data_IF_895724226605
#
_entry.id   IF_895724226605
#
_cell.length_a   1.000
_cell.length_b   1.000
_cell.length_c   1.000
_cell.angle_alpha   90.00
_cell.angle_beta   90.00
_cell.angle_gamma   90.00
#
_symmetry.space_group_name_H-M   'P 1'
#
loop_
_entity.id
_entity.type
_entity.pdbx_description
1 polymer ?
#
# COMPACT_ATOMS: atom_id res chain seq x y z
N UNK A 1 -37.40 0.02 -11.94
CA UNK A 1 -36.46 -0.07 -11.01
C UNK A 1 -35.06 -0.86 -11.01
N UNK A 2 -34.24 -0.07 -10.71
CA UNK A 2 -32.66 -0.69 -10.99
C UNK A 2 -32.82 -1.58 -10.06
N UNK A 3 -32.11 -2.87 -10.23
CA UNK A 3 -31.88 -4.50 -9.78
C UNK A 3 -30.59 -5.01 -9.59
N UNK A 4 -29.96 -5.83 -8.93
CA UNK A 4 -28.53 -6.10 -8.70
C UNK A 4 -28.64 -7.34 -9.75
N UNK A 5 -27.49 -7.11 -10.97
CA UNK A 5 -27.62 -8.08 -12.27
C UNK A 5 -27.71 -7.72 -12.93
N UNK A 6 -28.46 -5.68 -12.78
CA UNK A 6 -29.25 -5.60 -14.33
C UNK A 6 -27.57 -5.00 -15.06
N UNK A 7 -27.43 -4.75 -16.28
CA UNK A 7 -26.76 -3.78 -17.03
C UNK A 7 -26.89 -2.69 -17.39
N UNK A 8 -26.33 -1.44 -17.46
CA UNK A 8 -26.67 -0.25 -17.88
C UNK A 8 -25.12 0.12 -18.31
N UNK A 9 -25.34 1.19 -19.62
CA UNK A 9 -24.62 1.90 -20.04
C UNK A 9 -24.63 3.51 -19.61
N UNK A 10 -23.24 3.65 -18.74
CA UNK A 10 -22.80 4.73 -17.90
C UNK A 10 -21.63 5.86 -18.45
N UNK A 11 -21.94 6.99 -17.68
CA UNK A 11 -20.67 8.27 -18.08
C UNK A 11 -20.58 8.13 -16.78
N UNK A 12 -18.79 8.52 -16.34
CA UNK A 12 -18.39 8.76 -15.12
C UNK A 12 -18.06 10.55 -15.38
N UNK A 13 -18.30 10.63 -13.63
CA UNK A 13 -18.54 12.18 -14.16
C UNK A 13 -17.13 12.83 -13.26
N UNK A 14 -16.73 11.91 -12.14
CA UNK A 14 -15.84 12.46 -11.48
C UNK A 14 -15.10 10.93 -10.28
N UNK A 15 -14.14 11.33 -9.86
CA UNK A 15 -13.68 9.98 -9.03
C UNK A 15 -13.93 10.59 -7.24
N UNK A 16 -14.53 9.75 -6.83
CA UNK A 16 -14.46 9.77 -5.05
C UNK A 16 -13.18 10.29 -4.62
N UNK A 17 -12.91 10.33 -3.50
CA UNK A 17 -11.78 10.45 -1.97
C UNK A 17 -11.00 8.84 -2.39
N UNK A 18 -12.04 8.18 -2.56
CA UNK A 18 -11.81 6.94 -2.35
C UNK A 18 -10.96 5.94 -3.80
N UNK A 19 -11.27 6.90 -4.90
CA UNK A 19 -10.81 6.45 -6.35
C UNK A 19 -11.54 5.80 -7.48
N UNK A 20 -12.84 5.27 -6.40
CA UNK A 20 -13.81 4.97 -7.21
C UNK A 20 -14.27 5.96 -8.44
N UNK A 21 -15.19 5.46 -9.55
CA UNK A 21 -15.75 6.40 -10.82
C UNK A 21 -16.74 6.79 -9.82
N UNK A 22 -17.63 7.74 -10.30
CA UNK A 22 -18.72 8.20 -9.73
C UNK A 22 -19.57 8.65 -10.63
N UNK A 23 -20.45 7.91 -11.51
CA UNK A 23 -21.25 8.49 -12.72
C UNK A 23 -23.41 8.82 -11.42
N UNK A 24 -23.89 8.43 -12.50
CA UNK A 24 -25.21 8.67 -12.22
C UNK A 24 -26.18 7.84 -12.95
N UNK A 25 -27.16 7.17 -12.33
CA UNK A 25 -28.03 6.15 -12.54
C UNK A 25 -29.64 6.53 -11.74
N UNK A 26 -30.83 6.57 -12.56
CA UNK A 26 -31.55 6.77 -11.96
C UNK A 26 -31.90 7.99 -10.80
N UNK A 27 -31.20 9.08 -10.98
CA UNK A 27 -31.34 10.12 -10.38
C UNK A 27 -30.22 9.95 -9.01
N UNK A 28 -29.32 8.59 -8.86
CA UNK A 28 -29.20 8.27 -7.82
C UNK A 28 -27.21 8.19 -8.05
N UNK A 29 -26.38 8.72 -6.81
CA UNK A 29 -25.11 8.64 -7.30
C UNK A 29 -24.92 6.78 -7.77
N UNK A 30 -23.67 6.33 -8.39
CA UNK A 30 -23.41 5.12 -8.90
C UNK A 30 -22.00 5.19 -8.93
N UNK A 31 -21.04 4.07 -7.36
CA UNK A 31 -20.07 3.92 -7.71
C UNK A 31 -19.42 2.68 -8.26
N UNK A 32 -18.15 3.06 -9.11
CA UNK A 32 -17.42 1.80 -9.87
C UNK A 32 -16.45 1.80 -9.87
N UNK A 33 -15.74 1.31 -9.23
CA UNK A 33 -14.06 0.69 -8.91
C UNK A 33 -13.73 0.81 -10.64
N UNK A 34 -12.43 1.54 -10.69
CA UNK A 34 -11.27 1.41 -11.90
C UNK A 34 -12.02 2.07 -12.88
N UNK A 35 -13.13 2.68 -12.65
CA UNK A 35 -13.09 3.79 -14.11
C UNK A 35 -13.09 5.19 -13.75
N UNK A 36 -12.71 5.79 -14.80
CA UNK A 36 -12.08 7.42 -14.76
C UNK A 36 -13.44 8.77 -15.00
N UNK A 37 -12.75 9.49 -15.13
CA UNK A 37 -14.04 10.78 -15.48
C UNK A 37 -13.62 10.88 -16.83
N UNK A 38 -15.14 11.16 -17.59
CA UNK A 38 -14.89 11.18 -18.69
C UNK A 38 -14.59 9.65 -19.74
N UNK A 39 -15.53 8.68 -19.04
CA UNK A 39 -15.32 7.47 -19.61
C UNK A 39 -16.51 7.13 -19.54
N UNK A 40 -17.30 6.30 -20.55
CA UNK A 40 -18.24 5.22 -21.23
C UNK A 40 -18.23 3.78 -20.65
N UNK A 41 -18.89 3.17 -19.96
CA UNK A 41 -18.59 1.95 -19.66
C UNK A 41 -20.35 1.15 -19.31
N UNK A 42 -20.71 0.07 -19.89
CA UNK A 42 -21.32 -0.61 -19.27
C UNK A 42 -20.88 -1.37 -18.02
N UNK A 43 -21.62 -1.18 -17.32
CA UNK A 43 -21.84 -1.96 -15.62
C UNK A 43 -23.04 -2.30 -15.45
N UNK A 44 -22.87 -3.58 -14.60
CA UNK A 44 -23.51 -4.64 -13.57
C UNK A 44 -24.14 -3.81 -12.13
N UNK A 45 -24.92 -4.15 -11.94
CA UNK A 45 -25.28 -3.36 -10.22
C UNK A 45 -25.01 -4.34 -9.74
N UNK A 46 -24.20 -4.15 -8.46
CA UNK A 46 -24.09 -5.36 -7.62
C UNK A 46 -24.68 -4.65 -6.16
N UNK A 47 -25.28 -3.67 -5.92
CA UNK A 47 -25.73 -3.26 -4.76
C UNK A 47 -26.86 -2.15 -5.40
N UNK A 48 -27.63 -2.24 -4.93
CA UNK A 48 -28.78 -1.22 -4.72
C UNK A 48 -29.67 -0.70 -3.15
N UNK A 49 -28.85 0.49 -3.32
CA UNK A 49 -29.79 1.38 -1.96
C UNK A 49 -30.67 2.35 -2.55
N UNK A 50 -31.46 2.90 -1.31
CA UNK A 50 -32.42 4.31 -1.30
C UNK A 50 -32.03 5.27 -2.40
N UNK A 51 -30.16 5.60 -1.79
CA UNK A 51 -29.53 6.65 -2.05
C UNK A 51 -28.56 6.81 -2.65
N UNK A 52 -28.05 5.62 -3.12
CA UNK A 52 -26.77 5.23 -3.63
C UNK A 52 -26.91 3.77 -4.32
N UNK A 53 -25.75 3.66 -5.63
CA UNK A 53 -26.00 2.56 -6.91
C UNK A 53 -24.46 2.08 -6.09
N UNK A 54 -23.93 0.85 -6.27
CA UNK A 54 -22.88 0.09 -6.90
C UNK A 54 -22.57 -0.77 -7.86
N UNK A 55 -21.89 -0.85 -8.87
CA UNK A 55 -21.73 -1.17 -9.89
C UNK A 55 -20.47 -2.23 -10.38
N UNK A 56 -20.13 -3.19 -11.01
CA UNK A 56 -18.71 -3.48 -11.87
C UNK A 56 -19.09 -2.94 -12.98
N UNK A 57 -17.45 -3.56 -13.10
CA UNK A 57 -17.40 -2.79 -14.90
C UNK A 57 -17.62 -4.57 -15.22
N UNK A 58 -18.34 -4.20 -17.20
CA UNK A 58 -18.62 -5.37 -17.68
C UNK A 58 -17.69 -5.13 -18.90
N UNK A 59 -17.45 -4.02 -19.62
CA UNK A 59 -16.83 -3.42 -20.75
C UNK A 59 -16.69 -1.78 -20.52
N UNK A 60 -15.61 -1.53 -20.73
CA UNK A 60 -15.06 0.01 -20.89
C UNK A 60 -15.93 0.53 -22.44
N UNK A 61 -16.76 1.08 -22.87
CA UNK A 61 -16.90 1.42 -23.99
C UNK A 61 -15.96 2.59 -24.56
N UNK A 62 -15.97 3.55 -23.89
CA UNK A 62 -14.98 4.41 -24.46
C UNK A 62 -14.39 4.92 -22.90
N UNK A 63 -12.45 4.84 -23.61
CA UNK A 63 -11.64 5.33 -22.23
C UNK A 63 -11.17 6.66 -22.50
N UNK A 64 -10.78 6.84 -21.35
CA UNK A 64 -10.48 8.87 -21.08
C UNK A 64 -9.00 8.53 -21.72
N UNK A 65 -8.80 9.93 -22.35
CA UNK A 65 -7.79 10.41 -22.54
C UNK A 65 -6.81 9.92 -21.42
N UNK A 66 -6.96 10.33 -19.93
CA UNK A 66 -5.83 10.04 -18.72
C UNK A 66 -5.61 8.87 -18.72
N UNK A 67 -6.08 7.57 -18.77
CA UNK A 67 -6.23 6.18 -18.58
C UNK A 67 -5.13 5.75 -19.34
N UNK A 68 -3.92 5.37 -18.57
CA UNK A 68 -2.86 4.40 -19.20
C UNK A 68 -2.96 3.19 -18.71
N UNK A 69 -2.11 2.04 -19.24
CA UNK A 69 -1.76 0.77 -19.56
C UNK A 69 -1.93 0.36 -18.34
N UNK A 70 -2.70 -0.80 -17.83
CA UNK A 70 -2.21 -1.08 -16.45
C UNK A 70 -0.80 -1.87 -16.26
N UNK A 71 -0.09 -0.75 -15.45
CA UNK A 71 1.29 -1.88 -15.18
C UNK A 71 1.72 -2.23 -13.75
N UNK A 72 0.68 -3.11 -13.18
CA UNK A 72 0.75 -4.23 -12.71
C UNK A 72 0.04 -5.08 -12.54
N UNK A 73 0.14 -6.16 -12.53
CA UNK A 73 -0.17 -7.55 -13.26
C UNK A 73 -1.02 -7.53 -12.16
N UNK A 74 -1.11 -7.25 -10.73
CA UNK A 74 -2.67 -7.52 -9.41
C UNK A 74 -3.31 -6.65 -9.57
N UNK A 75 -4.26 -6.88 -10.49
CA UNK A 75 -5.34 -5.89 -10.88
C UNK A 75 -6.15 -5.55 -9.58
N UNK A 76 -6.69 -6.83 -8.90
CA UNK A 76 -7.51 -7.09 -7.47
C UNK A 76 -7.18 -6.45 -6.30
N UNK A 77 -5.81 -6.16 -6.59
CA UNK A 77 -4.91 -6.06 -5.33
C UNK A 77 -5.39 -4.33 -4.65
N UNK A 78 -5.70 -4.68 -3.12
CA UNK A 78 -6.04 -3.20 -2.64
C UNK A 78 -5.15 -1.91 -2.68
N UNK A 79 -4.32 -2.32 -2.82
CA UNK A 79 -2.95 -1.45 -2.59
C UNK A 79 -3.00 0.06 -3.45
N UNK A 80 -3.49 0.15 -4.56
CA UNK A 80 -3.57 1.13 -5.30
C UNK A 80 -4.68 1.92 -5.76
N UNK A 81 -5.28 2.47 -5.39
CA UNK A 81 -6.42 3.17 -6.06
C UNK A 81 -6.72 3.45 -7.31
N UNK A 82 -5.99 4.79 -7.51
CA UNK A 82 -5.86 4.92 -8.56
C UNK A 82 -4.87 5.04 -10.08
N UNK A 83 -4.58 3.48 -10.15
CA UNK A 83 -3.63 2.96 -10.83
C UNK A 83 -3.48 3.59 -12.19
N UNK A 84 -5.12 3.40 -12.79
CA UNK A 84 -4.97 3.52 -14.06
C UNK A 84 -5.10 4.46 -14.61
N UNK A 85 -4.85 5.61 -13.85
CA UNK A 85 -4.98 6.99 -14.33
C UNK A 85 -3.59 7.64 -14.41
N UNK A 86 -3.47 8.22 -15.35
CA UNK A 86 -1.90 9.10 -16.08
C UNK A 86 -1.68 10.11 -15.03
N UNK A 87 -0.36 10.18 -14.32
CA UNK A 87 0.50 10.62 -13.38
C UNK A 87 0.31 11.87 -13.18
N UNK A 88 0.29 13.16 -14.28
CA UNK A 88 -0.41 14.21 -13.83
C UNK A 88 -2.17 14.25 -13.75
N UNK A 89 -2.67 13.55 -13.93
CA UNK A 89 -4.05 13.46 -13.63
C UNK A 89 -4.23 12.90 -11.99
N UNK A 90 -3.53 12.22 -11.87
CA UNK A 90 -3.42 11.78 -10.59
C UNK A 90 -3.29 13.02 -9.82
N UNK A 91 -2.20 13.91 -10.07
CA UNK A 91 -2.12 15.15 -9.32
C UNK A 91 -3.03 16.06 -9.17
N UNK A 92 -3.58 16.79 -10.52
CA UNK A 92 -4.64 17.19 -10.11
C UNK A 92 -6.35 17.04 -9.72
N UNK A 93 -6.13 15.21 -9.59
CA UNK A 93 -6.97 14.93 -8.65
C UNK A 93 -6.52 15.28 -7.09
N UNK A 94 -5.31 15.10 -6.80
CA UNK A 94 -4.86 15.38 -5.35
C UNK A 94 -5.22 16.47 -4.91
N UNK A 95 -4.96 17.71 -6.25
CA UNK A 95 -5.04 19.00 -5.75
C UNK A 95 -6.35 19.30 -5.47
N UNK A 96 -7.33 18.81 -6.73
CA UNK A 96 -9.01 19.57 -6.51
C UNK A 96 -9.23 18.79 -4.67
N UNK A 97 -8.72 17.61 -4.45
CA UNK A 97 -9.33 16.99 -3.39
C UNK A 97 -9.26 18.06 -1.97
N UNK A 98 -7.79 18.82 -2.20
CA UNK A 98 -7.48 19.70 -1.09
C UNK A 98 -8.40 20.82 -1.29
N UNK A 99 -8.67 21.88 -2.64
CA UNK A 99 -9.11 22.63 -3.12
C UNK A 99 -10.70 22.73 -2.63
N UNK A 100 -11.22 21.55 -2.69
CA UNK A 100 -12.97 20.96 -2.37
C UNK A 100 -12.70 20.88 -0.68
N UNK A 101 -11.96 20.27 0.18
CA UNK A 101 -11.91 20.00 1.44
C UNK A 101 -11.98 21.45 1.77
N UNK A 102 -11.06 22.91 1.56
CA UNK A 102 -11.27 24.02 1.84
C UNK A 102 -12.68 24.76 1.71
N UNK A 103 -13.37 24.51 0.70
CA UNK A 103 -14.44 24.98 0.04
C UNK A 103 -15.60 24.99 1.24
N UNK A 104 -15.06 23.29 1.25
CA UNK A 104 -16.38 22.92 2.53
C UNK A 104 -16.21 23.30 3.77
N UNK A 105 -15.43 23.61 4.16
CA UNK A 105 -15.56 24.81 5.92
C UNK A 105 -15.08 26.11 5.94
N UNK A 106 -15.09 26.89 4.20
CA UNK A 106 -15.73 28.36 3.75
C UNK A 106 -14.82 28.88 3.57
N UNK A 107 -13.30 28.04 3.52
CA UNK A 107 -11.88 28.92 3.12
C UNK A 107 -11.82 28.57 1.69
N UNK A 108 -12.42 28.02 0.54
CA UNK A 108 -12.66 28.23 -0.65
C UNK A 108 -11.57 29.37 -1.47
N UNK A 109 -11.71 31.01 -0.71
CA UNK A 109 -10.56 31.69 -1.16
C UNK A 109 -9.26 31.64 -1.12
N UNK A 110 -8.83 30.29 -0.39
CA UNK A 110 -7.54 30.00 0.08
C UNK A 110 -6.52 29.73 -1.25
N UNK A 111 -5.65 30.41 -1.23
CA UNK A 111 -4.60 30.02 -2.15
C UNK A 111 -4.02 28.69 -2.08
N UNK A 112 -4.48 27.67 -3.05
CA UNK A 112 -3.85 26.14 -3.37
C UNK A 112 -2.09 26.27 -3.70
N UNK A 113 -1.51 26.33 -3.51
CA UNK A 113 -0.28 25.95 -4.32
C UNK A 113 -0.25 24.81 -5.38
N UNK A 114 0.32 24.78 -6.49
CA UNK A 114 0.71 23.87 -7.29
C UNK A 114 1.34 22.11 -6.25
N UNK A 115 0.20 21.57 -6.30
CA UNK A 115 0.87 20.40 -6.10
C UNK A 115 2.76 19.65 -6.68
N UNK A 116 3.47 19.51 -5.86
CA UNK A 116 4.66 19.08 -6.12
C UNK A 116 4.90 17.40 -6.08
N UNK A 117 4.85 17.09 -7.57
CA UNK A 117 4.82 15.72 -8.01
C UNK A 117 6.15 15.04 -7.70
N UNK A 118 6.67 13.73 -7.84
CA UNK A 118 7.71 13.02 -8.20
C UNK A 118 8.49 13.02 -9.94
N UNK A 119 9.53 12.65 -9.95
CA UNK A 119 9.74 12.56 -11.36
C UNK A 119 9.28 10.92 -12.19
N UNK A 120 9.57 9.69 -10.90
CA UNK A 120 8.95 8.66 -10.81
C UNK A 120 8.16 8.15 -9.91
N UNK A 121 6.90 8.06 -10.29
CA UNK A 121 6.51 7.34 -9.07
C UNK A 121 6.13 6.23 -8.65
N UNK A 122 7.13 5.56 -9.64
CA UNK A 122 7.28 3.79 -9.08
C UNK A 122 8.92 3.54 -8.47
N UNK A 123 8.61 2.26 -8.00
CA UNK A 123 9.51 1.77 -6.39
C UNK A 123 10.13 2.78 -5.41
N UNK A 124 8.86 3.65 -4.93
CA UNK A 124 9.30 4.36 -3.96
C UNK A 124 9.19 3.85 -2.95
N UNK A 125 7.94 3.00 -2.22
CA UNK A 125 8.04 2.64 -0.86
C UNK A 125 9.67 2.32 -0.67
N UNK A 126 9.78 2.46 0.84
CA UNK A 126 11.17 2.33 1.75
C UNK A 126 10.55 0.70 2.44
N UNK A 127 9.05 0.75 2.79
CA UNK A 127 8.20 -0.63 3.70
C UNK A 127 7.57 -1.33 3.28
N UNK A 128 7.51 -2.61 2.79
CA UNK A 128 5.95 -3.32 2.40
C UNK A 128 5.80 -4.20 3.54
N UNK A 129 5.10 -4.40 3.90
CA UNK A 129 4.01 -5.30 4.77
C UNK A 129 2.95 -6.60 4.47
N UNK A 130 3.81 -7.35 4.65
CA UNK A 130 2.59 -8.72 3.57
C UNK A 130 2.25 -9.62 4.81
N UNK A 131 0.76 -9.75 4.29
CA UNK A 131 0.15 -10.91 4.73
C UNK A 131 0.48 -12.21 4.44
N UNK A 132 0.72 -13.16 5.47
CA UNK A 132 1.34 -14.92 5.24
C UNK A 132 -0.12 -15.52 5.09
N UNK A 133 -0.36 -16.19 4.83
CA UNK A 133 -1.69 -17.15 4.14
C UNK A 133 -1.47 -18.84 3.62
N UNK A 134 -1.99 -19.51 4.02
CA UNK A 134 -1.72 -20.96 3.76
C UNK A 134 -2.77 -20.88 2.69
N UNK A 135 -2.58 -22.06 1.49
CA UNK A 135 -3.01 -22.15 0.27
C UNK A 135 -2.80 -23.79 0.14
N UNK A 136 -3.62 -24.76 -0.84
CA UNK A 136 -3.45 -25.72 -1.40
C UNK A 136 -1.65 -26.20 -1.56
N UNK A 137 -1.20 -24.98 -2.45
CA UNK A 137 0.19 -25.05 -2.83
C UNK A 137 1.34 -24.59 -1.85
N UNK A 138 0.88 -24.69 -0.32
CA UNK A 138 1.47 -23.49 0.16
C UNK A 138 1.42 -22.46 1.31
N UNK A 139 2.58 -22.09 1.60
CA UNK A 139 2.02 -20.32 2.25
C UNK A 139 2.09 -19.50 1.07
N UNK A 140 1.69 -19.01 1.06
CA UNK A 140 1.25 -17.43 0.30
C UNK A 140 1.59 -16.29 1.02
N UNK A 141 2.48 -15.54 0.45
CA UNK A 141 2.93 -14.22 1.10
C UNK A 141 2.94 -12.61 0.29
N UNK A 142 1.38 -11.83 0.41
CA UNK A 142 0.97 -10.93 -0.32
C UNK A 142 0.14 -9.72 0.29
N UNK A 143 -0.74 -9.23 -0.53
CA UNK A 143 -1.65 -8.18 -0.06
C UNK A 143 -3.15 -9.19 -0.16
N UNK A 144 -3.97 -8.24 0.46
CA UNK A 144 -5.25 -8.13 0.66
C UNK A 144 -5.94 -8.01 -0.60
N UNK A 145 -6.82 -8.36 -1.37
CA UNK A 145 -8.13 -8.50 -2.34
C UNK A 145 -8.53 -7.21 -1.84
N UNK A 146 -9.28 -5.97 -2.71
CA UNK A 146 -9.79 -5.07 -1.80
C UNK A 146 -10.82 -4.99 -0.91
N UNK A 147 -11.19 -4.99 -0.03
CA UNK A 147 -12.48 -5.60 0.32
C UNK A 147 -12.93 -6.90 1.03
N UNK A 148 -11.57 -7.73 1.35
CA UNK A 148 -11.73 -8.94 1.68
C UNK A 148 -10.23 -9.55 2.32
N UNK A 149 -10.50 -10.49 3.01
CA UNK A 149 -9.38 -11.43 3.52
C UNK A 149 -8.60 -12.44 2.57
N UNK A 150 -8.95 -12.09 1.24
CA UNK A 150 -8.23 -13.11 -0.04
C UNK A 150 -7.11 -12.19 -0.52
N UNK A 151 -5.99 -13.32 -0.02
CA UNK A 151 -4.74 -13.05 -0.55
C UNK A 151 -4.54 -12.95 -1.83
N UNK A 152 -3.96 -11.74 -2.11
CA UNK A 152 -3.24 -11.75 -3.58
C UNK A 152 -1.59 -11.73 -3.11
N UNK A 153 -1.15 -12.64 -4.06
CA UNK A 153 0.54 -12.84 -4.04
C UNK A 153 1.12 -11.70 -4.88
N UNK A 154 2.28 -11.06 -3.62
CA UNK A 154 2.75 -9.89 -4.22
C UNK A 154 4.25 -10.27 -5.13
N UNK A 155 4.11 -11.02 -5.86
CA UNK A 155 5.48 -11.65 -6.53
C UNK A 155 5.79 -9.93 -7.67
N UNK A 156 5.14 -9.63 -8.45
CA UNK A 156 5.62 -8.12 -8.80
C UNK A 156 4.61 -6.97 -8.27
N UNK A 157 5.49 -6.03 -8.22
CA UNK A 157 4.82 -5.08 -7.42
C UNK A 157 5.62 -3.39 -7.68
N UNK A 158 5.00 -2.88 -8.71
CA UNK A 158 5.65 -1.49 -9.23
C UNK A 158 5.80 -0.45 -8.31
N UNK A 159 4.85 -0.50 -7.15
CA UNK A 159 5.03 0.61 -5.81
C UNK A 159 6.66 0.47 -5.08
N UNK A 160 6.57 -1.07 -5.49
CA UNK A 160 7.83 -1.29 -3.58
C UNK A 160 9.15 -1.65 -4.61
N UNK A 161 10.32 -1.02 -3.85
CA UNK A 161 11.39 -1.77 -4.64
C UNK A 161 11.72 -2.77 -4.53
N UNK A 162 12.91 -3.61 -5.48
CA UNK A 162 12.71 -5.02 -5.88
C UNK A 162 13.41 -5.77 -5.34
N UNK A 163 14.11 -5.47 -4.33
CA UNK A 163 14.48 -6.22 -2.99
C UNK A 163 13.42 -6.59 -1.81
N UNK A 164 12.46 -5.59 -1.89
CA UNK A 164 10.93 -6.00 -1.01
C UNK A 164 10.13 -7.18 -2.40
N UNK A 165 10.48 -7.10 -3.21
CA UNK A 165 9.69 -8.16 -3.90
C UNK A 165 10.83 -9.49 -3.88
N UNK A 166 12.19 -9.67 -3.75
CA UNK A 166 12.86 -10.73 -3.89
C UNK A 166 12.99 -10.93 -2.55
N UNK A 167 13.15 -10.14 -1.39
CA UNK A 167 12.76 -11.20 0.11
C UNK A 167 11.63 -11.78 0.46
N UNK A 168 10.39 -11.20 0.02
CA UNK A 168 9.30 -12.08 -0.22
C UNK A 168 9.41 -13.49 -1.49
N UNK A 169 9.95 -13.47 -1.70
CA UNK A 169 10.16 -15.05 -2.61
C UNK A 169 11.03 -15.67 -1.86
N UNK A 170 11.78 -15.39 -1.79
CA UNK A 170 12.95 -15.83 -0.76
C UNK A 170 12.19 -16.77 0.46
N UNK A 171 11.36 -15.77 1.06
CA UNK A 171 11.25 -16.02 2.55
C UNK A 171 9.67 -17.01 2.32
N UNK A 172 9.23 -17.04 1.01
CA UNK A 172 8.05 -17.58 0.96
C UNK A 172 8.86 -19.08 0.31
N UNK A 173 9.89 -18.81 -0.48
CA UNK A 173 10.51 -20.24 -1.30
C UNK A 173 10.93 -21.24 0.55
N UNK A 174 11.97 -20.57 1.84
CA UNK A 174 11.56 -21.25 2.56
C UNK A 174 10.53 -22.00 3.23
N UNK A 175 9.80 -21.35 3.72
CA UNK A 175 8.59 -21.75 4.19
C UNK A 175 8.33 -23.17 2.97
N UNK A 176 7.72 -22.70 1.71
CA UNK A 176 6.94 -24.32 1.34
C UNK A 176 8.26 -25.24 1.21
N UNK A 177 9.32 -24.71 1.07
CA UNK A 177 10.56 -26.10 1.30
C UNK A 177 10.42 -26.98 2.79
N UNK A 178 9.87 -26.15 3.69
CA UNK A 178 10.51 -26.63 5.30
C UNK A 178 8.99 -26.79 5.75
N UNK A 179 7.88 -27.18 4.71
CA UNK A 179 6.53 -27.14 5.32
C UNK A 179 6.28 -25.76 6.84
N UNK A 180 6.52 -24.79 6.45
CA UNK A 180 6.57 -23.91 7.75
C UNK A 180 4.71 -23.40 7.51
N UNK A 181 4.02 -23.50 9.05
CA UNK A 181 2.72 -23.64 8.38
C UNK A 181 2.89 -22.11 8.55
N UNK A 182 1.72 -21.20 7.45
CA UNK A 182 1.38 -19.81 7.67
C UNK A 182 -0.12 -20.28 8.75
N UNK A 183 0.00 -18.42 9.28
CA UNK A 183 -0.61 -18.48 10.04
C UNK A 183 -2.18 -18.12 9.67
N UNK A 184 -3.02 -19.28 10.69
CA UNK A 184 -4.58 -19.35 10.56
C UNK A 184 -5.22 -18.28 11.39
N UNK A 185 -6.00 -17.02 10.75
CA UNK A 185 -6.56 -16.30 11.61
C UNK A 185 -8.09 -16.84 12.50
N UNK A 186 -8.13 -17.61 11.31
CA UNK A 186 -9.74 -18.35 12.13
C UNK A 186 -9.81 -19.45 13.62
N UNK A 187 -8.34 -20.21 12.76
CA UNK A 187 -7.95 -21.38 14.11
C UNK A 187 -7.37 -20.91 15.42
N UNK A 188 -6.68 -19.68 14.84
CA UNK A 188 -5.39 -19.06 15.95
C UNK A 188 -4.58 -20.15 16.05
N UNK A 189 -3.94 -20.39 14.62
CA UNK A 189 -2.81 -21.33 14.83
C UNK A 189 -1.47 -20.99 13.94
N UNK A 190 -0.74 -22.19 13.25
CA UNK A 190 0.44 -21.68 12.49
C UNK A 190 1.60 -21.00 13.08
N UNK A 191 2.55 -20.60 12.52
CA UNK A 191 3.61 -20.31 12.83
C UNK A 191 4.28 -18.63 11.99
N UNK A 192 4.03 -18.20 10.41
CA UNK A 192 4.41 -17.01 10.55
C UNK A 192 3.10 -16.42 9.55
N UNK A 193 3.16 -15.30 10.06
CA UNK A 193 1.83 -14.26 10.37
C UNK A 193 1.94 -13.19 9.54
N UNK A 194 2.96 -12.75 9.23
CA UNK A 194 2.84 -11.52 8.36
C UNK A 194 4.76 -11.57 8.18
N UNK A 195 5.18 -10.91 7.21
CA UNK A 195 6.54 -10.18 6.60
C UNK A 195 6.17 -9.11 6.44
N UNK A 196 7.53 -8.30 6.87
CA UNK A 196 7.18 -6.66 6.98
C UNK A 196 9.27 -7.23 6.81
N UNK A 197 9.06 -6.03 5.48
CA UNK A 197 10.51 -5.26 4.94
C UNK A 197 10.63 -3.98 4.56
N UNK A 198 11.97 -3.16 5.31
CA UNK A 198 12.15 -1.78 5.30
C UNK A 198 13.49 -1.15 4.61
N UNK A 199 13.61 -0.75 3.85
CA UNK A 199 14.93 -0.25 3.42
C UNK A 199 15.40 1.12 3.42
N UNK A 200 16.22 1.67 4.24
CA UNK A 200 16.96 2.64 4.11
C UNK A 200 17.38 2.83 2.54
N UNK A 201 16.74 3.92 2.30
CA UNK A 201 16.99 4.04 0.58
C UNK A 201 17.89 5.27 0.16
N UNK A 202 18.73 5.60 1.91
CA UNK A 202 20.05 6.71 1.65
C UNK A 202 21.33 5.98 2.37
N UNK A 203 21.03 5.06 3.01
CA UNK A 203 21.63 4.21 3.97
C UNK A 203 22.18 2.77 2.95
N UNK A 204 21.19 2.14 2.20
CA UNK A 204 21.30 0.88 1.57
C UNK A 204 21.00 -0.11 2.76
N UNK A 205 20.82 0.27 3.75
CA UNK A 205 19.98 -0.04 4.85
C UNK A 205 19.21 -1.34 4.36
N UNK A 206 19.06 -3.23 5.30
CA UNK A 206 17.34 -3.05 4.95
C UNK A 206 17.64 -4.57 5.96
N UNK A 207 16.03 -4.07 6.62
CA UNK A 207 15.97 -4.60 7.12
C UNK A 207 14.38 -5.98 7.18
N UNK A 208 14.19 -7.01 7.60
CA UNK A 208 13.51 -8.15 7.21
C UNK A 208 13.09 -8.41 8.78
N UNK A 209 11.33 -8.41 8.75
CA UNK A 209 10.91 -8.72 10.10
C UNK A 209 9.81 -9.51 9.79
N UNK A 210 9.98 -10.96 10.35
CA UNK A 210 9.48 -11.94 10.31
C UNK A 210 8.51 -12.28 11.84
N UNK A 211 7.04 -11.80 11.10
CA UNK A 211 6.36 -11.85 12.25
C UNK A 211 5.66 -13.01 12.80
N UNK A 212 5.76 -13.85 13.72
CA UNK A 212 5.51 -15.33 14.15
C UNK A 212 4.30 -15.15 15.46
N UNK A 213 3.33 -16.11 15.77
CA UNK A 213 2.12 -16.93 16.28
C UNK A 213 3.11 -16.76 18.00
N UNK A 214 4.29 -17.33 17.81
CA UNK A 214 5.19 -18.10 19.12
C UNK A 214 6.59 -17.57 19.14
N UNK A 215 7.24 -17.79 20.17
CA UNK A 215 8.70 -17.66 19.89
C UNK A 215 9.46 -18.90 19.02
N UNK A 216 9.09 -19.96 19.01
CA UNK A 216 9.35 -20.68 17.99
C UNK A 216 9.79 -20.50 16.64
N UNK A 217 10.70 -21.04 16.07
CA UNK A 217 11.01 -20.45 14.79
C UNK A 217 11.71 -21.90 14.36
N UNK A 218 11.15 -22.22 13.41
CA UNK A 218 11.45 -23.70 12.63
C UNK A 218 12.53 -23.21 11.79
N UNK A 219 13.39 -24.15 11.71
CA UNK A 219 14.33 -23.73 10.33
C UNK A 219 14.93 -22.31 10.39
N UNK A 220 15.52 -21.73 11.20
CA UNK A 220 15.73 -20.63 11.16
C UNK A 220 16.93 -20.23 10.48
N UNK A 221 18.17 -21.78 10.94
CA UNK A 221 19.66 -21.59 9.87
C UNK A 221 19.36 -21.40 8.28
N UNK A 222 18.22 -22.05 7.86
CA UNK A 222 18.14 -22.25 6.65
C UNK A 222 17.32 -20.46 5.89
N UNK A 223 16.50 -20.26 6.95
CA UNK A 223 16.20 -19.15 6.37
C UNK A 223 17.28 -17.86 6.68
N UNK A 224 18.55 -17.65 7.42
CA UNK A 224 19.27 -17.09 7.91
C UNK A 224 20.38 -17.39 6.13
N UNK A 225 20.03 -18.31 5.88
CA UNK A 225 21.15 -19.25 4.40
C UNK A 225 20.24 -18.79 3.21
N UNK A 226 18.71 -18.41 3.39
CA UNK A 226 17.96 -18.14 2.24
C UNK A 226 18.40 -16.91 2.40
N UNK A 227 18.57 -15.91 2.84
CA UNK A 227 18.83 -14.81 2.76
C UNK A 227 20.80 -14.21 2.76
N UNK A 228 20.95 -14.86 2.19
CA UNK A 228 22.11 -14.46 2.54
C UNK A 228 23.42 -14.00 1.81
N UNK A 229 23.01 -14.28 0.58
CA UNK A 229 23.39 -12.94 -0.50
C UNK A 229 22.43 -11.89 -0.90
N UNK A 230 21.90 -11.75 -0.08
CA UNK A 230 20.84 -10.60 -0.18
C UNK A 230 21.60 -9.35 0.66
N UNK A 231 21.30 -8.09 0.70
CA UNK A 231 22.10 -7.46 1.54
C UNK A 231 21.32 -6.79 2.89
N UNK A 232 20.68 -7.89 3.41
CA UNK A 232 19.99 -7.92 4.62
C UNK A 232 21.22 -7.36 5.80
N UNK A 233 20.41 -6.49 6.33
CA UNK A 233 21.36 -5.94 7.17
C UNK A 233 21.23 -6.44 8.73
N UNK A 234 19.66 -6.54 8.98
CA UNK A 234 19.25 -7.00 9.88
C UNK A 234 17.83 -8.00 9.75
N UNK A 235 17.80 -8.95 10.57
CA UNK A 235 17.06 -9.77 10.44
C UNK A 235 16.06 -9.67 12.15
N UNK A 236 14.83 -9.68 12.28
CA UNK A 236 14.26 -9.62 13.92
C UNK A 236 12.86 -10.60 13.50
N UNK A 237 12.61 -11.43 14.36
CA UNK A 237 11.71 -12.28 14.55
C UNK A 237 10.57 -11.04 15.45
N UNK A 238 9.54 -11.08 14.92
CA UNK A 238 8.32 -10.39 15.97
C UNK A 238 7.57 -11.54 16.80
N UNK A 239 7.20 -11.58 17.89
CA UNK A 239 6.19 -12.17 18.28
C UNK A 239 5.27 -11.75 18.71
N UNK A 240 3.69 -12.24 17.88
CA UNK A 240 2.57 -11.44 18.14
C UNK A 240 1.34 -12.49 18.23
N UNK A 241 1.45 -13.28 19.58
CA UNK A 241 0.32 -13.99 20.08
C UNK A 241 -1.14 -13.19 20.39
N UNK A 242 -1.25 -12.03 20.02
CA UNK A 242 -2.45 -11.13 20.39
C UNK A 242 -3.33 -11.63 19.12
N UNK A 243 -4.76 -12.01 19.60
CA UNK A 243 -5.59 -12.51 18.49
C UNK A 243 -6.64 -10.91 18.05
N UNK A 244 -5.58 -9.95 17.27
CA UNK A 244 -6.22 -9.03 16.42
C UNK A 244 -5.55 -8.34 15.42
N UNK A 245 -5.81 -7.62 14.84
CA UNK A 245 -5.51 -6.91 13.37
C UNK A 245 -4.30 -6.37 13.68
N UNK A 246 -3.90 -6.01 14.70
CA UNK A 246 -2.22 -5.46 15.03
C UNK A 246 -0.98 -6.68 14.62
N UNK A 247 -0.49 -5.94 13.33
CA UNK A 247 0.36 -6.97 12.67
C UNK A 247 1.89 -7.12 13.50
N UNK A 248 2.14 -5.90 14.21
CA UNK A 248 3.41 -6.60 14.88
C UNK A 248 3.06 -6.14 16.68
N UNK A 249 3.68 -7.65 16.98
CA UNK A 249 4.02 -7.63 18.63
C UNK A 249 5.04 -6.14 19.53
N UNK A 250 4.63 -6.74 20.74
CA UNK A 250 5.28 -6.01 21.59
C UNK A 250 7.34 -6.58 21.83
N UNK A 251 7.31 -8.09 21.33
CA UNK A 251 8.71 -8.73 21.72
C UNK A 251 8.79 -8.52 20.34
N UNK A 252 10.41 -8.24 19.96
CA UNK A 252 11.18 -8.51 19.01
C UNK A 252 12.63 -9.64 20.04
N UNK A 253 13.26 -10.66 18.87
CA UNK A 253 14.11 -11.62 18.68
C UNK A 253 15.48 -11.29 17.65
N UNK A 254 16.16 -10.70 17.87
CA UNK A 254 17.12 -10.20 16.77
C UNK A 254 17.68 -11.89 16.07
N UNK A 255 17.64 -11.94 15.33
CA UNK A 255 18.28 -13.25 14.51
C UNK A 255 19.46 -12.83 13.84
N UNK A 256 19.46 -11.78 12.94
CA UNK A 256 20.67 -11.37 12.56
C UNK A 256 20.98 -9.89 12.60
N UNK A 257 22.03 -9.19 12.70
CA UNK A 257 22.52 -7.58 12.24
C UNK A 257 22.21 -6.69 14.20
N UNK A 258 21.71 -5.79 14.28
CA UNK A 258 21.41 -4.90 15.62
C UNK A 258 19.87 -4.82 15.82
N UNK A 259 19.03 -5.28 14.86
CA UNK A 259 17.56 -5.10 15.34
C UNK A 259 17.03 -3.71 14.65
N UNK A 260 18.02 -3.34 13.86
CA UNK A 260 17.47 -1.92 13.58
C UNK A 260 18.34 -1.57 12.45
N UNK A 261 17.46 -0.26 11.57
CA UNK A 261 18.25 0.28 10.50
C UNK A 261 18.54 1.14 10.59
N UNK A 262 19.66 2.32 9.90
CA UNK A 262 19.49 3.89 9.40
C UNK A 262 19.11 4.04 8.08
N UNK A 263 18.16 5.54 7.93
CA UNK A 263 18.30 6.63 7.17
C UNK A 263 17.98 7.79 7.30
N UNK A 264 17.89 8.42 6.53
CA UNK A 264 18.21 10.18 6.51
C UNK A 264 17.35 10.87 6.15
N UNK A 265 16.87 11.75 6.58
CA UNK A 265 16.09 12.64 6.18
C UNK A 265 17.06 14.09 5.61
N UNK A 266 17.26 14.40 4.42
CA UNK A 266 18.19 15.26 4.55
C UNK A 266 19.46 14.76 5.03
N UNK A 267 20.16 15.79 5.77
CA UNK A 267 21.22 15.48 6.43
C UNK A 267 21.25 14.39 8.07
N UNK A 268 20.13 14.41 8.68
CA UNK A 268 19.83 14.09 9.91
C UNK A 268 19.15 12.45 10.03
N UNK A 269 20.50 11.73 10.52
CA UNK A 269 20.10 10.32 10.87
C UNK A 269 19.53 9.88 11.44
N UNK A 270 18.38 8.87 11.45
CA UNK A 270 17.87 8.21 12.13
C UNK A 270 17.58 6.87 12.21
N UNK A 271 17.49 6.12 13.35
CA UNK A 271 17.97 5.28 13.62
C UNK A 271 16.05 4.57 13.65
N UNK A 272 15.79 3.42 12.88
CA UNK A 272 14.68 2.98 12.69
C UNK A 272 14.17 1.23 13.24
N UNK A 273 13.66 1.28 14.04
CA UNK A 273 13.34 -0.14 14.69
C UNK A 273 12.30 -1.12 13.91
N UNK A 274 11.75 -2.09 14.25
CA UNK A 274 10.15 -2.65 13.30
C UNK A 274 9.34 -1.88 13.41
N UNK A 275 9.21 -1.24 15.30
CA UNK A 275 8.13 -0.40 15.14
C UNK A 275 7.83 0.84 15.30
N UNK A 276 9.13 1.44 14.71
CA UNK A 276 9.51 3.27 14.30
C UNK A 276 8.43 3.43 13.39
N UNK A 277 7.81 4.50 13.23
CA UNK A 277 7.00 4.87 12.03
C UNK A 277 8.14 5.62 11.62
N UNK A 278 8.36 5.96 10.31
CA UNK A 278 9.21 6.53 8.94
C UNK A 278 8.17 6.49 7.69
N UNK A 279 8.35 7.92 6.85
CA UNK A 279 7.72 8.05 5.65
C UNK A 279 8.43 6.77 4.90
N UNK A 280 7.21 6.60 4.57
CA UNK A 280 7.12 5.26 3.16
C UNK A 280 7.39 5.92 2.06
N UNK A 281 7.64 7.30 1.73
CA UNK A 281 8.24 7.58 0.75
C UNK A 281 9.55 9.05 0.83
N UNK A 282 10.55 8.29 0.82
CA UNK A 282 11.70 8.69 1.53
C UNK A 282 11.86 10.29 0.35
N UNK A 283 11.85 10.04 -0.73
CA UNK A 283 12.03 10.93 -1.91
C UNK A 283 11.03 12.63 -1.62
N UNK A 284 9.82 11.79 -1.59
CA UNK A 284 9.18 13.29 -1.48
C UNK A 284 8.76 13.28 0.25
N UNK A 285 9.53 12.40 0.93
CA UNK A 285 9.76 12.96 2.42
C UNK A 285 10.99 14.52 2.36
N UNK A 286 11.72 14.36 1.89
CA UNK A 286 12.85 15.38 1.95
C UNK A 286 11.84 16.95 0.96
N UNK A 287 11.09 16.71 -0.05
CA UNK A 287 10.16 17.85 -0.72
C UNK A 287 9.66 18.16 0.28
N UNK A 288 8.54 17.69 1.29
CA UNK A 288 7.27 17.79 1.58
C UNK A 288 8.26 18.83 2.85
N UNK A 289 9.68 18.33 3.59
CA UNK A 289 10.35 18.51 5.08
C UNK A 289 10.98 19.83 4.38
N UNK A 290 11.33 20.29 3.26
CA UNK A 290 12.06 21.49 2.70
C UNK A 290 10.72 22.47 2.54
N UNK A 291 10.04 22.01 1.97
CA UNK A 291 8.37 23.32 2.13
C UNK A 291 7.82 23.23 3.09
N UNK A 292 7.95 22.37 4.14
CA UNK A 292 7.64 23.12 5.50
C UNK A 292 8.84 23.86 6.51
N UNK A 293 9.88 23.97 6.02
CA UNK A 293 11.07 24.72 6.35
C UNK A 293 11.05 26.01 5.66
N UNK A 294 10.72 25.86 3.96
CA UNK A 294 10.63 27.03 3.50
C UNK A 294 9.68 27.66 4.09
N UNK A 295 8.39 27.26 4.35
CA UNK A 295 6.91 28.22 4.91
C UNK A 295 7.20 28.95 6.25
N UNK A 296 8.44 28.20 7.25
CA UNK A 296 8.20 28.37 8.74
C UNK A 296 9.05 29.72 8.72
N UNK A 297 9.70 30.20 7.84
CA UNK A 297 10.84 31.25 7.63
C UNK A 297 11.93 31.57 8.49
N UNK A 298 11.92 30.68 9.73
CA UNK A 298 13.01 30.50 10.19
C UNK A 298 14.42 31.41 10.24
N UNK A 299 14.84 32.14 10.93
CA UNK A 299 15.72 32.98 11.45
C UNK A 299 17.05 32.48 12.05
N UNK A 300 16.72 31.68 12.94
CA UNK A 300 17.47 31.17 13.45
C UNK A 300 17.24 31.30 15.19
N UNK A 301 16.56 32.07 15.20
CA UNK A 301 16.48 32.54 16.97
C UNK A 301 14.90 32.24 17.45
N UNK A 302 14.36 31.02 16.65
CA UNK A 302 12.77 30.69 17.44
C UNK A 302 12.90 29.16 18.06
N UNK A 303 11.55 29.43 18.54
CA UNK A 303 11.53 27.70 19.00
C UNK A 303 10.58 26.99 18.09
N UNK A 304 10.85 26.01 17.72
CA UNK A 304 9.76 25.46 16.69
C UNK A 304 8.93 24.35 18.55
N UNK A 305 8.10 24.09 17.85
CA UNK A 305 7.52 23.18 18.74
C UNK A 305 6.69 22.00 17.92
#
# INVERSE_FOLDING_TARGET
MPLVGHQHQIDILELTDKGDGKGRLFDRPLFVEGLLPGEQALVELTEVKPNYLHGKLVELTQPSADRVPDFCPNTECGGCQVRPLAYPAQLKLKQSLVQSALEQVGLGETQVNPILGMDSPFAYRNKAQYAVRGSEAGAEIGFYRKHSHDLITADDCAVQDSLHVELNARVRGWMREHDIAAYDEVAHTGCVRNLMTRKGFKSGELMVVLVTLGEALPFEAELLAALADLPVTTLVQNINEVRTNRILGDKNRVLLGSGVIRDKIHELEFEISPLSFFQNNPSQTDVLYSKALEYCELTGSETVF
#
